data_IF_540084865241
#
_entry.id   IF_540084865241
#
_cell.length_a   1.000
_cell.length_b   1.000
_cell.length_c   1.000
_cell.angle_alpha   90.00
_cell.angle_beta   90.00
_cell.angle_gamma   90.00
#
_symmetry.space_group_name_H-M   'P 1'
#
loop_
_entity.id
_entity.type
_entity.pdbx_description
1 polymer ?
#
# COMPACT_ATOMS: atom_id res chain seq x y z
N UNK A 1 20.58 6.04 2.29
CA UNK A 1 20.03 7.59 1.82
C UNK A 1 18.57 6.74 0.69
N UNK A 2 19.12 5.83 0.40
CA UNK A 2 17.82 5.37 -0.98
C UNK A 2 17.11 4.96 -0.41
N UNK A 3 16.62 4.00 1.38
CA UNK A 3 15.57 3.11 1.90
C UNK A 3 14.84 4.21 2.12
N UNK A 4 15.21 5.38 2.87
CA UNK A 4 14.50 6.66 3.09
C UNK A 4 13.46 7.14 2.04
N UNK A 5 13.96 7.43 0.71
CA UNK A 5 13.11 8.07 -0.09
C UNK A 5 12.36 6.90 -0.78
N UNK A 6 12.84 5.99 -0.25
CA UNK A 6 11.63 4.46 -0.67
C UNK A 6 10.60 4.64 0.09
N UNK A 7 10.74 4.84 1.37
CA UNK A 7 9.78 4.96 2.45
C UNK A 7 8.82 6.06 2.68
N UNK A 8 9.60 7.24 1.46
CA UNK A 8 8.76 8.59 1.54
C UNK A 8 7.83 7.87 0.29
N UNK A 9 7.76 7.19 -0.89
CA UNK A 9 7.87 6.37 -1.77
C UNK A 9 6.25 5.58 -0.96
N UNK A 10 6.52 5.03 -0.22
CA UNK A 10 5.61 4.19 0.38
C UNK A 10 4.42 5.05 0.97
N UNK A 11 4.56 5.81 1.40
CA UNK A 11 3.64 6.45 2.16
C UNK A 11 3.03 7.59 1.21
N UNK A 12 3.09 7.81 0.16
CA UNK A 12 3.09 8.66 -0.78
C UNK A 12 1.47 8.17 -1.17
N UNK A 13 1.21 7.09 -1.50
CA UNK A 13 0.05 6.85 -2.10
C UNK A 13 -0.87 7.24 -0.55
N UNK A 14 -1.04 6.72 0.29
CA UNK A 14 -1.86 6.86 2.18
C UNK A 14 -1.70 8.62 1.90
N UNK A 15 -0.97 9.21 1.97
CA UNK A 15 -1.25 10.45 1.72
C UNK A 15 -2.28 11.36 1.01
N UNK A 16 -1.83 10.70 -0.33
CA UNK A 16 -2.59 11.04 -1.32
C UNK A 16 -4.34 10.38 -1.45
N UNK A 17 -4.47 9.12 -0.70
CA UNK A 17 -5.81 8.61 -0.24
C UNK A 17 -6.79 9.73 0.36
N UNK A 18 -5.45 9.63 1.96
CA UNK A 18 -6.28 10.71 3.05
C UNK A 18 -6.61 11.82 2.56
N UNK A 19 -6.05 13.01 1.71
CA UNK A 19 -6.57 13.96 1.52
C UNK A 19 -7.63 13.49 0.45
N UNK A 20 -8.12 12.94 -0.86
CA UNK A 20 -8.89 12.53 -1.50
C UNK A 20 -10.47 12.19 -0.57
N UNK A 21 -10.15 11.42 0.30
CA UNK A 21 -11.21 10.87 1.48
C UNK A 21 -11.56 11.83 1.94
N UNK A 22 -10.51 12.89 2.56
CA UNK A 22 -11.55 14.04 3.28
C UNK A 22 -12.19 14.83 2.29
N UNK A 23 -11.62 15.21 1.20
CA UNK A 23 -12.17 15.95 0.23
C UNK A 23 -13.12 15.71 -0.52
N UNK A 24 -13.96 14.43 -0.91
CA UNK A 24 -14.45 13.88 -1.66
C UNK A 24 -15.63 13.12 -0.66
N UNK A 25 -15.23 12.84 0.19
CA UNK A 25 -16.20 12.04 1.28
C UNK A 25 -16.61 11.99 2.50
N UNK A 26 -15.64 13.43 3.24
CA UNK A 26 -16.03 13.99 4.33
C UNK A 26 -15.19 12.70 5.48
N UNK A 27 -14.56 11.72 5.14
CA UNK A 27 -14.16 10.50 5.95
C UNK A 27 -12.70 10.99 6.79
N UNK A 28 -12.90 11.28 7.97
CA UNK A 28 -11.47 11.26 8.60
C UNK A 28 -10.73 9.92 8.36
N UNK A 29 -9.59 9.70 8.77
CA UNK A 29 -8.61 8.35 8.91
C UNK A 29 -9.39 7.50 9.79
N UNK A 30 -10.19 7.52 10.82
CA UNK A 30 -11.22 7.22 11.72
C UNK A 30 -12.04 6.56 11.09
N UNK A 31 -12.89 6.95 10.59
CA UNK A 31 -13.61 6.58 9.65
C UNK A 31 -13.66 5.28 8.69
N UNK A 32 -12.43 5.59 8.11
CA UNK A 32 -11.87 4.64 7.23
C UNK A 32 -11.77 3.34 7.84
N UNK A 33 -10.89 3.47 9.01
CA UNK A 33 -11.01 1.93 9.65
C UNK A 33 -12.60 1.39 10.28
N UNK A 34 -13.56 2.15 10.41
CA UNK A 34 -14.44 1.26 11.14
C UNK A 34 -15.36 -0.19 10.55
N UNK A 35 -15.08 0.17 8.89
CA UNK A 35 -14.90 -1.72 7.80
C UNK A 35 -13.86 -2.46 8.07
N UNK A 36 -14.25 -3.30 8.21
CA UNK A 36 -12.98 -4.74 7.97
C UNK A 36 -11.79 -3.79 9.46
N UNK A 37 -11.95 -3.35 10.40
CA UNK A 37 -10.98 -2.95 11.49
C UNK A 37 -9.99 -3.51 12.17
N UNK A 38 -10.57 -4.98 12.07
CA UNK A 38 -9.46 -5.88 12.76
C UNK A 38 -8.45 -6.13 11.36
N UNK A 39 -8.93 -6.82 10.06
CA UNK A 39 -8.02 -6.90 8.89
C UNK A 39 -7.52 -5.88 8.55
N UNK A 40 -8.24 -4.28 8.63
CA UNK A 40 -6.93 -2.98 8.54
C UNK A 40 -6.09 -2.56 9.04
N UNK A 41 -6.29 -3.30 10.70
CA UNK A 41 -4.95 -3.04 11.93
C UNK A 41 -3.77 -4.15 11.30
N UNK A 42 -4.43 -5.22 11.04
CA UNK A 42 -3.53 -6.95 10.28
C UNK A 42 -2.59 -6.27 9.57
N UNK A 43 -3.27 -5.05 8.61
CA UNK A 43 -2.69 -5.40 7.36
C UNK A 43 -1.74 -4.19 7.11
N UNK A 44 -1.94 -2.79 8.17
CA UNK A 44 -1.18 -1.76 9.02
C UNK A 44 -0.16 -2.32 9.86
N UNK A 45 -0.23 -3.56 10.66
CA UNK A 45 1.04 -4.22 11.18
C UNK A 45 1.94 -5.11 10.60
N UNK A 46 0.90 -5.86 9.66
CA UNK A 46 2.26 -6.18 8.51
C UNK A 46 2.85 -5.42 7.49
N UNK A 47 2.26 -4.03 7.05
CA UNK A 47 3.27 -3.35 6.31
C UNK A 47 4.23 -2.57 7.61
N UNK A 48 3.89 -2.29 8.85
CA UNK A 48 5.41 -1.98 9.92
C UNK A 48 6.49 -3.06 9.61
N UNK A 49 5.76 -4.17 10.01
CA UNK A 49 7.44 -5.54 10.08
C UNK A 49 7.67 -5.05 8.87
N UNK A 50 7.04 -4.88 7.31
CA UNK A 50 7.84 -5.06 6.23
C UNK A 50 8.94 -3.52 6.09
N UNK A 51 8.17 -2.25 6.89
CA UNK A 51 9.06 -1.20 6.85
C UNK A 51 10.16 -1.75 7.86
N UNK A 52 9.93 -1.89 8.36
CA UNK A 52 10.95 -2.62 9.90
C UNK A 52 12.25 -3.54 8.84
N UNK A 53 11.47 -4.33 8.05
CA UNK A 53 12.77 -5.35 7.18
C UNK A 53 13.26 -4.78 5.84
N UNK A 54 12.47 -3.28 5.44
CA UNK A 54 13.06 -2.80 4.34
C UNK A 54 14.05 -1.98 5.10
N UNK A 55 14.10 -1.45 6.26
CA UNK A 55 15.11 -1.04 6.86
C UNK A 55 16.30 -1.52 7.12
N UNK A 56 16.24 -2.23 6.87
CA UNK A 56 17.62 -3.36 7.03
C UNK A 56 18.03 -3.95 6.16
N UNK A 57 17.12 -4.45 5.07
CA UNK A 57 17.74 -4.84 4.20
C UNK A 57 17.05 -3.87 2.55
N UNK A 58 16.89 -3.16 2.76
CA UNK A 58 15.90 -2.05 1.66
C UNK A 58 17.24 -2.01 0.53
N UNK A 59 18.51 -1.31 1.34
CA UNK A 59 19.42 -1.07 0.35
C UNK A 59 19.98 -1.54 -0.69
N UNK A 60 19.81 -3.15 -0.34
CA UNK A 60 20.54 -3.86 -1.40
C UNK A 60 19.56 -4.33 -2.23
N UNK A 61 18.13 -4.34 -2.18
CA UNK A 61 17.18 -4.51 -3.22
C UNK A 61 17.10 -3.94 -4.30
N UNK A 62 17.34 -2.47 -4.32
CA UNK A 62 16.99 -0.93 -4.58
C UNK A 62 18.61 -0.50 -5.40
N UNK A 63 19.78 -1.01 -4.85
CA UNK A 63 20.88 -0.14 -5.62
C UNK A 63 22.17 -1.62 -5.35
N UNK A 64 22.67 -1.68 -6.46
CA UNK A 64 23.58 -2.70 -6.53
C UNK A 64 25.09 -2.29 -7.73
N UNK A 65 26.15 -2.94 -7.03
CA UNK A 65 27.01 -2.67 -7.89
C UNK A 65 28.15 -2.64 -6.77
N UNK A 66 29.32 -2.40 -7.18
CA UNK A 66 30.82 -2.28 -6.58
C UNK A 66 30.74 -0.52 -5.91
N UNK A 67 30.35 0.05 -6.32
CA UNK A 67 29.82 1.55 -6.30
C UNK A 67 28.50 2.12 -6.15
N UNK A 68 27.37 1.34 -6.17
CA UNK A 68 26.23 1.83 -5.84
C UNK A 68 25.75 2.40 -7.46
N UNK A 69 26.44 2.41 -8.54
CA UNK A 69 25.98 2.98 -9.65
C UNK A 69 24.73 2.65 -10.78
N UNK A 70 24.02 1.77 -10.13
CA UNK A 70 22.84 1.58 -10.72
C UNK A 70 21.34 1.15 -9.86
N UNK A 71 20.40 2.12 -9.78
CA UNK A 71 19.13 1.72 -9.69
C UNK A 71 18.52 1.59 -10.51
N UNK A 72 17.60 0.73 -10.18
CA UNK A 72 16.50 0.23 -10.59
C UNK A 72 15.08 0.33 -10.29
N UNK A 73 14.37 1.35 -11.28
CA UNK A 73 13.03 2.35 -11.03
C UNK A 73 12.06 0.96 -10.87
N UNK A 74 12.15 0.07 -11.14
CA UNK A 74 11.34 -1.38 -11.11
C UNK A 74 11.43 -1.75 -9.51
N UNK A 75 12.35 -1.84 -9.05
CA UNK A 75 12.61 -2.35 -7.93
C UNK A 75 11.85 -1.47 -6.51
N UNK A 76 12.65 0.09 -7.12
CA UNK A 76 11.99 0.81 -6.35
C UNK A 76 10.12 1.02 -6.54
N UNK A 77 9.83 0.54 -7.56
CA UNK A 77 7.70 0.84 -7.42
C UNK A 77 7.73 -0.52 -6.49
N UNK A 78 8.41 -2.06 -6.79
CA UNK A 78 7.94 -3.16 -6.21
C UNK A 78 7.93 -3.33 -5.21
N UNK A 79 9.00 -2.26 -4.39
CA UNK A 79 9.22 -2.42 -2.84
C UNK A 79 8.79 -1.44 -2.17
N UNK A 80 8.43 -0.74 -2.67
CA UNK A 80 8.08 1.06 -1.97
C UNK A 80 6.59 1.42 -1.94
N UNK A 81 6.88 1.37 -3.70
CA UNK A 81 5.10 1.80 -4.22
C UNK A 81 3.84 1.02 -4.10
N UNK A 82 4.23 0.03 -4.18
CA UNK A 82 3.30 -0.44 -4.36
C UNK A 82 2.41 -1.45 -3.11
N UNK A 83 3.70 -1.84 -2.24
CA UNK A 83 2.87 -2.33 -1.09
C UNK A 83 2.54 -0.63 -0.09
N UNK A 84 2.50 0.66 -0.38
CA UNK A 84 1.99 1.70 0.12
C UNK A 84 0.34 1.48 -0.81
N UNK A 85 0.01 1.18 -2.23
CA UNK A 85 -0.93 1.27 -2.62
C UNK A 85 -1.73 0.14 -2.58
N UNK A 86 -1.39 -0.65 -2.17
CA UNK A 86 -1.98 -2.47 -1.26
C UNK A 86 -2.46 -1.75 0.15
N UNK A 87 -1.64 -0.83 0.88
CA UNK A 87 -2.03 -0.79 1.88
C UNK A 87 -2.97 1.03 2.22
N UNK A 88 -2.94 1.54 1.06
CA UNK A 88 -3.69 2.58 0.93
C UNK A 88 -5.23 1.94 -0.09
N UNK A 89 -5.24 1.13 -0.74
CA UNK A 89 -6.71 -0.16 -1.33
C UNK A 89 -7.05 -0.33 -0.10
N UNK A 90 -6.20 -0.88 1.00
CA UNK A 90 -6.88 -1.49 2.34
C UNK A 90 -7.77 -0.93 3.38
N UNK A 91 -7.10 0.13 3.91
CA UNK A 91 -7.09 1.69 4.45
C UNK A 91 -8.35 2.52 4.10
N UNK A 92 -8.27 3.00 2.80
CA UNK A 92 -9.08 3.97 2.04
C UNK A 92 -9.89 3.34 1.12
N UNK A 93 -10.57 2.01 1.19
CA UNK A 93 -10.97 1.17 0.34
C UNK A 93 -12.16 1.64 -0.41
N UNK A 94 -13.11 2.49 0.78
CA UNK A 94 -14.55 3.11 0.05
C UNK A 94 -13.84 4.12 -0.91
N UNK A 95 -12.89 5.40 -0.96
CA UNK A 95 -12.75 5.75 -2.13
C UNK A 95 -11.79 5.13 -3.01
N UNK A 96 -11.25 4.46 -2.86
CA UNK A 96 -10.48 3.95 -3.94
C UNK A 96 -11.08 2.52 -4.54
N UNK A 97 -12.48 2.29 -4.29
CA UNK A 97 -13.24 1.26 -4.84
C UNK A 97 -14.32 2.35 -6.08
N UNK A 98 -14.25 3.65 -5.53
CA UNK A 98 -14.92 4.45 -6.14
C UNK A 98 -14.26 5.31 -7.66
N UNK A 99 -12.38 5.24 -7.14
CA UNK A 99 -11.68 5.17 -8.56
C UNK A 99 -12.09 3.96 -9.31
N UNK A 100 -12.46 2.73 -9.02
CA UNK A 100 -12.52 1.64 -9.66
C UNK A 100 -13.56 1.56 -10.57
N UNK A 101 -15.27 2.14 -10.46
CA UNK A 101 -15.84 1.63 -11.08
C UNK A 101 -16.88 3.05 -11.32
N UNK A 102 -17.08 3.46 -12.53
CA UNK A 102 -18.23 3.62 -13.30
C UNK A 102 -19.41 4.54 -12.02
N UNK A 103 -19.54 5.72 -11.87
CA UNK A 103 -20.59 6.28 -10.82
C UNK A 103 -22.30 5.52 -11.28
N UNK A 104 -22.25 4.66 -12.69
CA UNK A 104 -23.46 4.46 -13.12
C UNK A 104 -23.55 2.65 -12.99
N UNK A 105 -22.17 2.39 -12.51
CA UNK A 105 -22.69 0.84 -12.08
C UNK A 105 -24.21 0.20 -11.41
N UNK A 106 -24.41 -0.67 -11.22
CA UNK A 106 -25.28 -1.19 -10.91
C UNK A 106 -24.63 -1.78 -9.39
N UNK A 107 -23.61 -2.14 -9.12
CA UNK A 107 -23.09 -2.34 -7.96
C UNK A 107 -23.04 -1.43 -6.73
N UNK A 108 -23.71 -1.90 -5.78
CA UNK A 108 -23.78 -0.65 -4.99
C UNK A 108 -22.42 -0.24 -4.30
N UNK A 109 -22.00 0.97 -3.90
CA UNK A 109 -21.00 1.47 -2.94
C UNK A 109 -20.22 0.62 -2.51
N UNK A 110 -21.07 -0.26 -1.43
CA UNK A 110 -20.92 -1.11 -0.31
C UNK A 110 -19.64 -1.87 -1.11
N UNK A 111 -19.98 -2.88 -2.23
CA UNK A 111 -19.70 -3.75 -3.17
C UNK A 111 -18.51 -3.09 -3.78
N UNK A 112 -18.49 -2.16 -4.35
CA UNK A 112 -17.21 -1.41 -4.72
C UNK A 112 -15.72 -1.26 -3.48
N UNK A 113 -15.89 -1.20 -2.25
CA UNK A 113 -15.43 -0.46 -1.27
C UNK A 113 -14.97 -2.37 -0.93
N UNK A 114 -15.86 -3.47 -0.82
CA UNK A 114 -14.98 -4.47 -0.25
C UNK A 114 -14.30 -5.15 -1.37
N UNK A 115 -14.37 -5.02 -2.61
CA UNK A 115 -13.61 -5.43 -3.55
C UNK A 115 -12.15 -5.05 -3.75
N UNK A 116 -12.00 -3.41 -3.64
CA UNK A 116 -10.69 -2.79 -3.23
C UNK A 116 -10.33 -2.77 -2.10
N UNK A 117 -10.75 -3.17 -0.90
CA UNK A 117 -10.40 -3.83 0.30
C UNK A 117 -9.78 -5.06 -0.03
N UNK A 118 -10.15 -6.01 -0.41
CA UNK A 118 -10.12 -7.07 -0.50
C UNK A 118 -8.90 -7.83 -1.88
N UNK A 119 -9.04 -6.94 -3.20
CA UNK A 119 -7.52 -6.59 -3.84
C UNK A 119 -6.23 -6.09 -2.80
N UNK A 120 -6.47 -5.19 -1.98
CA UNK A 120 -5.73 -4.85 -1.43
C UNK A 120 -5.09 -5.66 -0.42
N UNK A 121 -5.63 -6.46 0.05
CA UNK A 121 -5.59 -7.35 0.84
C UNK A 121 -4.81 -7.98 0.68
N UNK A 122 -5.28 -8.85 -0.64
CA UNK A 122 -4.27 -9.97 -1.06
C UNK A 122 -2.94 -9.72 -1.78
N UNK A 123 -2.88 -8.79 -2.50
CA UNK A 123 -2.20 -8.02 -2.83
C UNK A 123 -0.74 -7.93 -2.03
N UNK A 124 -1.26 -7.45 -0.77
CA UNK A 124 -0.11 -7.04 0.19
C UNK A 124 0.30 -8.38 0.43
N UNK A 125 -0.41 -9.33 0.76
CA UNK A 125 -0.41 -10.52 1.67
C UNK A 125 0.51 -11.38 0.90
N UNK A 126 0.69 -11.27 -0.57
CA UNK A 126 1.20 -11.50 -2.03
C UNK A 126 2.80 -11.10 -2.19
N UNK A 127 2.88 -10.02 -1.97
CA UNK A 127 4.11 -8.80 -2.06
C UNK A 127 4.68 -9.40 -0.69
N UNK A 128 4.45 -9.78 0.25
CA UNK A 128 4.92 -9.71 1.74
C UNK A 128 5.89 -11.07 1.68
N UNK A 129 4.77 -12.09 1.27
CA UNK A 129 4.92 -13.82 1.37
C UNK A 129 6.27 -13.96 0.67
N UNK A 130 6.15 -12.74 -0.92
CA UNK A 130 7.03 -13.09 -2.31
C UNK A 130 8.71 -12.59 -1.71
N UNK A 131 8.65 -11.80 -1.03
CA UNK A 131 9.87 -10.86 -0.68
C UNK A 131 10.22 -12.07 1.20
N UNK A 132 9.17 -12.68 2.00
CA UNK A 132 9.77 -13.49 2.90
C UNK A 132 10.33 -14.91 1.58
N UNK A 133 10.03 -15.79 0.67
CA UNK A 133 10.68 -16.32 0.10
C UNK A 133 12.12 -15.76 -0.34
N UNK A 134 12.37 -14.38 -1.01
CA UNK A 134 13.20 -14.54 -1.29
C UNK A 134 14.38 -14.16 -0.17
N UNK A 135 13.98 -14.25 0.97
CA UNK A 135 14.97 -13.95 2.25
C UNK A 135 15.53 -15.27 2.72
N UNK A 136 14.89 -16.37 2.41
CA UNK A 136 14.98 -17.61 2.65
C UNK A 136 16.54 -18.39 1.59
#
# INVERSE_FOLDING_TARGET
MSTFLGICLLILPLICFDIYSNHEFDLSLSDNLKKWKWAKYFAIMLVLAYVVYLLIYGHSYVVAGAYETRIYIEDWVQYYLVPGLCLASVIYSKPVGYFFGDNSSELGSSMKEDVAFTLGLLWLLFFTWQIFLESL
#
